data_IF_087133667014
#
_entry.id   IF_087133667014
#
_cell.length_a   1.000
_cell.length_b   1.000
_cell.length_c   1.000
_cell.angle_alpha   90.00
_cell.angle_beta   90.00
_cell.angle_gamma   90.00
#
_symmetry.space_group_name_H-M   'P 1'
#
loop_
_entity.id
_entity.type
_entity.pdbx_description
1 polymer ?
#
# COMPACT_ATOMS: atom_id res chain seq x y z
N UNK A 1 7.97 -19.65 -3.23
CA UNK A 1 9.08 -18.73 -2.76
C UNK A 1 10.20 -18.74 -4.01
N UNK A 2 10.12 -19.48 -5.14
CA UNK A 2 11.36 -19.59 -6.32
C UNK A 2 10.98 -18.23 -7.50
N UNK A 3 9.66 -18.34 -7.50
CA UNK A 3 9.30 -17.37 -8.74
C UNK A 3 9.64 -16.08 -9.02
N UNK A 4 9.32 -14.93 -7.90
CA UNK A 4 10.02 -13.89 -7.46
C UNK A 4 11.18 -13.99 -7.50
N UNK A 5 12.05 -14.59 -7.49
CA UNK A 5 13.77 -14.37 -7.80
C UNK A 5 14.13 -14.81 -9.25
N UNK A 6 13.22 -15.12 -9.99
CA UNK A 6 13.87 -15.89 -11.50
C UNK A 6 13.37 -14.08 -12.23
N UNK A 7 12.17 -13.81 -12.40
CA UNK A 7 11.54 -12.81 -13.01
C UNK A 7 12.48 -11.42 -13.08
N UNK A 8 13.31 -11.53 -11.89
CA UNK A 8 14.07 -10.14 -11.69
C UNK A 8 15.61 -10.25 -11.19
N UNK A 9 15.83 -11.68 -11.89
CA UNK A 9 17.32 -11.74 -11.76
C UNK A 9 18.02 -11.04 -12.78
N UNK A 10 17.84 -10.97 -13.70
CA UNK A 10 18.18 -10.38 -15.07
C UNK A 10 18.40 -8.52 -14.74
N UNK A 11 17.22 -7.97 -14.82
CA UNK A 11 17.06 -6.87 -14.53
C UNK A 11 16.87 -6.37 -13.62
N UNK A 12 17.47 -5.14 -12.66
CA UNK A 12 17.13 -4.49 -11.85
C UNK A 12 15.84 -4.02 -12.58
N UNK A 13 14.73 -4.00 -11.04
CA UNK A 13 13.74 -3.53 -10.98
C UNK A 13 14.19 -1.89 -10.82
N UNK A 14 13.08 -1.00 -11.62
CA UNK A 14 13.06 0.29 -11.66
C UNK A 14 11.91 0.60 -12.39
N UNK A 15 11.18 1.84 -11.40
CA UNK A 15 10.37 2.29 -12.23
C UNK A 15 10.02 2.96 -13.49
N UNK A 16 10.69 3.18 -14.50
CA UNK A 16 10.96 2.79 -15.87
C UNK A 16 10.55 1.39 -15.70
N UNK A 17 11.08 0.10 -15.98
CA UNK A 17 11.07 -0.98 -16.15
C UNK A 17 9.70 -1.30 -15.82
N UNK A 18 8.70 -0.94 -14.50
CA UNK A 18 7.76 -1.20 -14.17
C UNK A 18 6.43 -0.80 -14.89
N UNK A 19 6.86 0.84 -15.09
CA UNK A 19 6.00 1.54 -15.71
C UNK A 19 5.55 1.31 -17.52
N UNK A 20 6.66 0.50 -17.84
CA UNK A 20 6.72 0.16 -19.34
C UNK A 20 6.03 -1.31 -19.31
N UNK A 21 6.04 -2.15 -18.22
CA UNK A 21 5.68 -3.18 -18.29
C UNK A 21 4.09 -2.93 -18.30
N UNK A 22 3.49 -2.20 -17.45
CA UNK A 22 1.98 -1.37 -17.62
C UNK A 22 1.54 -1.28 -18.66
N UNK A 23 2.11 -0.05 -19.78
CA UNK A 23 1.99 -0.01 -20.63
C UNK A 23 1.69 -1.09 -21.84
N UNK A 24 3.11 -1.66 -21.91
CA UNK A 24 2.72 -2.73 -22.87
C UNK A 24 2.58 -3.71 -22.76
N UNK A 25 1.81 -3.77 -21.26
CA UNK A 25 0.90 -5.18 -20.96
C UNK A 25 -0.04 -5.39 -22.03
N UNK A 26 -0.14 -6.38 -22.74
CA UNK A 26 -1.57 -6.75 -23.36
C UNK A 26 -1.91 -7.82 -22.29
N UNK A 27 -3.63 -6.79 -22.31
CA UNK A 27 -4.63 -7.18 -21.05
C UNK A 27 -5.81 -7.86 -22.37
N UNK A 28 -5.40 -8.10 -23.57
CA UNK A 28 -6.56 -8.16 -24.98
C UNK A 28 -6.56 -9.73 -24.32
N UNK A 29 -7.53 -10.47 -25.27
CA UNK A 29 -7.47 -11.92 -25.33
C UNK A 29 -6.85 -12.71 -24.57
N UNK A 30 -6.74 -12.49 -23.12
CA UNK A 30 -6.40 -13.40 -21.61
C UNK A 30 -7.41 -13.75 -21.72
N UNK A 31 -7.53 -15.67 -21.59
CA UNK A 31 -8.25 -15.94 -21.04
C UNK A 31 -8.96 -16.17 -19.82
N UNK A 32 -9.74 -16.73 -18.86
CA UNK A 32 -9.78 -16.24 -17.33
C UNK A 32 -9.48 -17.36 -16.80
N UNK A 33 -8.29 -17.26 -15.88
CA UNK A 33 -7.21 -17.60 -15.22
C UNK A 33 -7.76 -17.53 -13.72
N UNK A 34 -8.82 -17.17 -13.05
CA UNK A 34 -9.14 -16.63 -12.00
C UNK A 34 -9.63 -18.36 -10.92
N UNK A 35 -9.48 -19.10 -11.65
CA UNK A 35 -9.56 -20.68 -11.07
C UNK A 35 -11.01 -20.27 -10.14
N UNK A 36 -11.72 -19.99 -10.40
CA UNK A 36 -13.45 -19.25 -9.50
C UNK A 36 -13.17 -18.54 -8.45
N UNK A 37 -11.51 -17.99 -8.32
CA UNK A 37 -11.17 -16.98 -7.14
C UNK A 37 -12.21 -15.82 -7.60
N UNK A 38 -12.94 -15.18 -6.69
CA UNK A 38 -13.82 -13.74 -7.23
C UNK A 38 -12.46 -12.58 -7.85
N UNK A 39 -12.70 -12.24 -8.58
CA UNK A 39 -12.00 -10.93 -8.91
C UNK A 39 -11.52 -10.18 -8.25
N UNK A 40 -12.31 -9.34 -7.42
CA UNK A 40 -12.13 -8.34 -6.36
C UNK A 40 -11.12 -9.07 -5.04
N UNK A 41 -10.79 -9.86 -4.90
CA UNK A 41 -10.08 -10.52 -4.03
C UNK A 41 -8.86 -10.33 -4.73
N UNK A 42 -8.69 -11.18 -5.91
CA UNK A 42 -7.78 -11.09 -6.80
C UNK A 42 -7.06 -10.17 -7.29
N UNK A 43 -7.92 -8.63 -7.15
CA UNK A 43 -7.36 -7.17 -7.43
C UNK A 43 -7.05 -6.62 -6.43
N UNK A 44 -7.85 -7.06 -4.92
CA UNK A 44 -6.36 -6.53 -3.87
C UNK A 44 -5.33 -7.07 -3.64
N UNK A 45 -5.16 -8.24 -3.53
CA UNK A 45 -4.01 -9.35 -3.76
C UNK A 45 -2.78 -8.97 -5.15
N UNK A 46 -3.41 -8.40 -6.07
CA UNK A 46 -2.63 -7.48 -7.05
C UNK A 46 -1.98 -6.18 -6.81
N UNK A 47 -3.05 -5.14 -5.82
CA UNK A 47 -2.56 -3.98 -5.80
C UNK A 47 -1.81 -4.02 -4.48
N UNK A 48 -1.81 -5.25 -3.28
CA UNK A 48 -0.31 -5.33 -2.32
C UNK A 48 0.57 -5.97 -3.28
N UNK A 49 0.81 -6.80 -4.15
CA UNK A 49 1.78 -7.18 -5.10
C UNK A 49 2.36 -5.96 -5.99
N UNK A 50 1.36 -5.38 -6.19
CA UNK A 50 2.03 -3.63 -7.18
C UNK A 50 2.81 -2.87 -6.22
N UNK A 51 2.28 -2.50 -4.95
CA UNK A 51 3.04 -1.99 -3.65
C UNK A 51 4.03 -2.50 -3.36
N UNK A 52 4.40 -3.76 -3.38
CA UNK A 52 5.81 -4.35 -3.14
C UNK A 52 6.78 -4.42 -4.31
N UNK A 53 6.07 -4.91 -5.48
CA UNK A 53 7.04 -4.01 -6.56
C UNK A 53 7.57 -2.37 -6.66
N UNK A 54 6.86 -2.34 -6.33
CA UNK A 54 7.25 -0.40 -6.14
C UNK A 54 8.30 -0.13 -4.94
N UNK A 55 7.88 -0.95 -4.00
CA UNK A 55 9.03 -0.75 -2.84
C UNK A 55 10.55 -1.31 -2.98
N UNK A 56 10.26 -2.22 -4.02
CA UNK A 56 11.22 -3.23 -4.66
C UNK A 56 12.41 -2.27 -5.81
N UNK A 57 11.45 -1.00 -6.44
CA UNK A 57 12.18 -0.04 -7.07
C UNK A 57 12.75 0.49 -6.47
N UNK A 58 12.97 0.93 -5.32
CA UNK A 58 13.46 2.00 -4.49
C UNK A 58 15.00 0.96 -4.28
N UNK A 59 16.25 2.10 -3.77
CA UNK A 59 17.36 1.39 -3.21
C UNK A 59 16.81 1.36 -1.74
N UNK A 60 17.66 0.16 -1.09
CA UNK A 60 17.54 -0.35 0.16
C UNK A 60 17.46 0.85 1.18
N UNK A 61 18.56 2.14 1.47
CA UNK A 61 17.73 3.04 2.19
C UNK A 61 16.51 4.16 1.73
N UNK A 62 16.22 4.44 1.02
CA UNK A 62 14.87 4.69 0.06
C UNK A 62 13.70 4.39 1.04
N UNK A 63 13.82 2.85 0.65
CA UNK A 63 12.65 1.55 1.14
C UNK A 63 12.71 1.38 2.64
N UNK A 64 13.68 1.49 3.51
CA UNK A 64 13.47 1.56 5.17
C UNK A 64 13.11 3.09 5.44
N UNK A 65 13.63 4.23 4.72
CA UNK A 65 12.95 5.68 5.01
C UNK A 65 11.38 5.67 4.85
N UNK A 66 11.29 5.23 3.47
CA UNK A 66 9.17 4.81 2.91
C UNK A 66 8.63 3.94 3.91
N UNK A 67 9.11 3.02 4.90
CA UNK A 67 8.85 2.17 5.51
C UNK A 67 8.45 2.44 7.33
N UNK A 68 9.25 3.06 7.54
CA UNK A 68 9.39 3.68 8.38
C UNK A 68 8.71 5.07 8.58
N UNK A 69 8.29 5.99 7.66
CA UNK A 69 7.79 7.37 7.26
C UNK A 69 6.67 7.48 7.07
N UNK A 70 5.84 6.29 6.14
CA UNK A 70 4.67 5.86 5.47
C UNK A 70 3.88 5.19 6.27
N UNK A 71 4.42 3.91 6.32
CA UNK A 71 3.76 3.14 6.63
C UNK A 71 3.62 2.31 8.52
N UNK A 72 4.59 2.76 8.92
CA UNK A 72 4.96 3.00 10.40
C UNK A 72 4.53 4.26 11.27
N UNK A 73 5.13 5.43 10.38
CA UNK A 73 4.75 6.45 10.59
C UNK A 73 5.53 7.27 11.72
N UNK A 74 6.37 6.42 11.91
CA UNK A 74 7.83 6.93 12.82
C UNK A 74 8.52 7.98 13.02
N UNK A 75 8.15 8.78 14.15
CA UNK A 75 8.43 10.47 14.41
C UNK A 75 9.81 10.60 13.86
N UNK A 76 10.86 11.46 12.96
CA UNK A 76 11.72 12.01 12.10
C UNK A 76 13.16 11.89 13.08
N UNK A 77 12.77 12.46 14.45
CA UNK A 77 13.86 11.83 15.19
C UNK A 77 14.93 10.66 15.24
N UNK A 78 13.42 9.87 15.53
CA UNK A 78 13.52 8.65 16.09
C UNK A 78 14.38 7.49 14.76
N UNK A 79 13.33 7.94 13.38
CA UNK A 79 13.92 7.65 12.33
C UNK A 79 15.23 7.73 11.97
N UNK A 80 15.80 9.35 12.24
CA UNK A 80 16.74 9.14 11.77
C UNK A 80 17.74 9.00 12.66
N UNK A 81 17.53 9.07 14.00
CA UNK A 81 18.62 8.12 14.87
C UNK A 81 18.37 7.03 14.36
N UNK A 82 17.57 6.01 13.79
CA UNK A 82 17.69 4.37 13.53
C UNK A 82 18.36 4.11 12.19
N UNK A 83 18.85 5.59 11.52
CA UNK A 83 19.19 5.62 10.24
C UNK A 83 20.30 6.82 9.44
N UNK A 84 21.00 6.58 11.12
CA UNK A 84 22.29 7.13 11.07
C UNK A 84 21.84 9.03 10.69
N UNK A 85 20.81 9.62 10.36
CA UNK A 85 21.11 11.01 10.00
C UNK A 85 20.06 12.03 10.58
N UNK A 86 20.53 13.16 10.24
CA UNK A 86 19.48 14.14 10.94
C UNK A 86 17.66 14.15 10.58
N UNK A 87 17.36 14.66 11.51
CA UNK A 87 15.72 14.56 11.26
C UNK A 87 15.60 15.17 9.75
N UNK A 88 16.20 16.68 9.64
CA UNK A 88 15.96 17.40 8.37
C UNK A 88 16.37 16.69 7.28
N UNK A 89 16.91 15.68 7.43
CA UNK A 89 17.97 15.09 6.12
C UNK A 89 16.70 13.59 5.49
N UNK A 90 16.04 13.24 7.01
CA UNK A 90 15.32 12.17 6.79
C UNK A 90 13.80 12.80 5.94
N UNK A 91 13.49 13.78 6.85
CA UNK A 91 12.26 14.79 6.07
C UNK A 91 12.47 14.92 4.52
N UNK A 92 13.54 15.02 4.31
CA UNK A 92 13.88 15.87 3.11
C UNK A 92 13.67 14.54 2.01
N UNK A 93 14.33 13.43 2.40
CA UNK A 93 14.56 11.99 1.81
C UNK A 93 13.04 11.76 1.69
N UNK A 94 11.86 11.70 2.26
CA UNK A 94 11.03 10.99 2.99
C UNK A 94 10.18 11.60 1.48
N UNK A 95 10.06 12.97 1.62
CA UNK A 95 9.26 13.63 0.95
C UNK A 95 9.84 13.53 -0.69
N UNK A 96 11.10 13.24 -0.77
CA UNK A 96 10.97 13.25 -2.55
C UNK A 96 10.69 11.88 -2.75
N UNK A 97 11.10 10.61 -2.07
CA UNK A 97 10.34 9.34 -2.12
C UNK A 97 8.90 9.35 -1.97
N UNK A 98 8.11 9.93 -1.34
CA UNK A 98 6.51 9.86 -1.90
C UNK A 98 6.44 10.90 -2.78
N UNK A 99 6.80 11.95 -3.04
CA UNK A 99 6.89 12.21 -4.17
C UNK A 99 6.86 11.13 -5.45
N UNK A 100 8.38 10.59 -5.79
CA UNK A 100 8.32 9.41 -6.86
C UNK A 100 7.31 8.56 -6.92
N UNK A 101 6.99 8.00 -5.16
CA UNK A 101 5.91 6.78 -5.77
C UNK A 101 4.59 7.86 -6.00
N UNK A 102 3.94 9.06 -5.84
CA UNK A 102 3.14 9.44 -5.85
C UNK A 102 3.02 9.87 -7.80
N UNK A 103 4.15 10.54 -7.79
CA UNK A 103 3.74 10.60 -9.92
C UNK A 103 3.94 9.03 -10.08
N UNK A 104 4.42 8.45 -10.07
CA UNK A 104 4.56 6.94 -10.21
C UNK A 104 2.97 6.66 -10.82
N UNK A 105 2.28 6.54 -9.56
CA UNK A 105 0.69 5.98 -9.51
C UNK A 105 0.22 7.53 -10.19
N UNK A 106 0.43 8.20 -10.00
CA UNK A 106 -0.21 9.08 -11.01
C UNK A 106 -0.62 9.19 -12.63
N UNK A 107 0.83 8.57 -12.93
CA UNK A 107 0.99 7.92 -14.40
C UNK A 107 0.25 7.05 -14.92
N UNK A 108 0.59 5.93 -13.81
CA UNK A 108 0.25 4.84 -14.71
C UNK A 108 -0.79 4.38 -13.76
N UNK A 109 -1.46 4.73 -12.94
CA UNK A 109 -2.85 3.59 -11.61
C UNK A 109 -3.78 4.25 -12.21
N UNK A 110 -4.75 3.81 -12.96
CA UNK A 110 -6.40 4.06 -13.15
C UNK A 110 -7.03 3.58 -11.28
N UNK A 111 -6.54 3.33 -10.29
CA UNK A 111 -7.05 3.46 -9.02
C UNK A 111 -6.57 4.89 -8.15
N UNK A 112 -5.92 5.05 -8.58
CA UNK A 112 -5.16 6.25 -7.96
C UNK A 112 -4.99 7.65 -8.49
N UNK A 113 -5.12 7.89 -10.03
CA UNK A 113 -5.12 8.46 -11.09
C UNK A 113 -5.20 8.62 -12.26
N UNK A 114 -4.93 9.09 -13.35
CA UNK A 114 -5.49 8.80 -15.11
C UNK A 114 -4.88 7.71 -15.85
N UNK A 115 -4.10 7.15 -14.90
CA UNK A 115 -3.41 5.75 -15.69
C UNK A 115 -4.22 4.90 -16.06
N UNK A 116 -4.14 4.03 -17.20
CA UNK A 116 -4.75 2.93 -17.96
C UNK A 116 -4.61 1.85 -16.79
N UNK A 117 -3.98 1.37 -15.37
CA UNK A 117 -3.88 0.25 -15.29
C UNK A 117 -5.11 0.39 -13.80
N UNK A 118 -5.80 -0.77 -14.81
CA UNK A 118 -7.00 -1.17 -13.62
C UNK A 118 -6.61 -2.60 -12.99
N UNK A 119 -6.62 -2.55 -11.78
CA UNK A 119 -6.54 -3.59 -11.13
C UNK A 119 -7.25 -4.79 -11.64
N UNK A 120 -8.91 -4.96 -11.08
CA UNK A 120 -9.66 -5.77 -11.94
C UNK A 120 -9.24 -6.07 -13.19
N UNK A 121 -9.56 -5.41 -14.19
CA UNK A 121 -9.16 -6.04 -15.65
C UNK A 121 -7.49 -6.04 -16.17
N UNK A 122 -6.50 -5.99 -15.20
CA UNK A 122 -5.26 -6.83 -15.21
C UNK A 122 -5.02 -8.27 -14.94
N UNK A 123 -6.27 -8.30 -14.01
CA UNK A 123 -5.98 -9.94 -13.10
C UNK A 123 -5.49 -11.28 -13.89
N UNK A 124 -6.23 -11.12 -15.09
CA UNK A 124 -5.85 -12.20 -15.60
C UNK A 124 -4.14 -12.27 -16.68
N UNK A 125 -4.05 -11.12 -17.11
CA UNK A 125 -2.70 -10.30 -17.10
C UNK A 125 -1.44 -11.35 -16.23
N UNK A 126 -1.92 -10.82 -15.02
CA UNK A 126 -0.81 -10.91 -13.50
C UNK A 126 -1.27 -12.31 -13.01
N UNK A 127 -1.85 -12.59 -13.54
CA UNK A 127 -2.36 -14.04 -13.40
C UNK A 127 -0.90 -14.77 -14.31
N UNK A 128 -1.07 -14.98 -15.52
CA UNK A 128 -0.55 -15.62 -16.55
C UNK A 128 1.08 -14.99 -16.48
N UNK A 129 1.13 -13.81 -16.13
CA UNK A 129 2.57 -13.46 -15.82
C UNK A 129 3.07 -13.69 -14.43
N UNK A 130 2.40 -14.52 -14.08
CA UNK A 130 2.66 -15.11 -12.24
C UNK A 130 2.75 -13.97 -10.94
N UNK A 131 2.62 -12.83 -11.71
CA UNK A 131 2.87 -12.08 -10.10
C UNK A 131 1.83 -12.34 -8.91
N UNK A 132 0.56 -12.94 -9.72
CA UNK A 132 -0.41 -13.31 -8.42
C UNK A 132 -1.02 -15.05 -8.60
N UNK A 133 -1.04 -15.62 -7.66
CA UNK A 133 -1.01 -16.91 -7.51
C UNK A 133 -2.75 -17.41 -6.88
N UNK A 134 -4.18 -17.40 -7.94
CA UNK A 134 -5.09 -17.70 -7.43
C UNK A 134 -5.01 -18.69 -6.82
N UNK A 135 -4.72 -19.88 -6.93
CA UNK A 135 -4.44 -21.22 -5.43
C UNK A 135 -3.69 -20.65 -4.42
N UNK A 136 -2.68 -19.82 -4.60
CA UNK A 136 -2.30 -19.33 -3.30
C UNK A 136 -1.57 -17.85 -3.24
N UNK A 137 -2.48 -16.98 -2.71
CA UNK A 137 -2.60 -15.59 -2.22
C UNK A 137 -1.41 -15.33 -0.97
N UNK A 138 -0.55 -14.50 -1.50
CA UNK A 138 0.34 -14.57 -0.75
C UNK A 138 -0.29 -12.93 0.26
N UNK A 139 -1.45 -12.43 0.28
CA UNK A 139 -1.69 -11.08 0.83
C UNK A 139 -2.86 -11.18 1.76
N UNK A 140 -3.71 -12.14 1.00
CA UNK A 140 -5.50 -12.03 0.79
C UNK A 140 -5.37 -13.52 1.16
N UNK A 141 -5.77 -13.90 2.66
CA UNK A 141 -6.17 -15.29 2.97
C UNK A 141 -7.23 -15.75 2.40
N UNK A 142 -7.71 -16.25 1.52
CA UNK A 142 -8.72 -16.63 0.63
C UNK A 142 -10.20 -17.17 1.10
N UNK A 143 -9.50 -17.54 2.30
CA UNK A 143 -10.61 -18.74 2.57
C UNK A 143 -11.58 -18.43 3.89
N UNK A 144 -11.25 -17.34 4.71
CA UNK A 144 -11.57 -16.96 5.96
C UNK A 144 -11.89 -15.63 6.35
N UNK A 145 -11.99 -14.93 5.75
CA UNK A 145 -12.20 -13.33 5.62
C UNK A 145 -13.36 -12.72 4.51
N UNK A 146 -14.20 -12.19 4.38
CA UNK A 146 -15.21 -12.06 3.59
C UNK A 146 -14.67 -10.45 3.21
N UNK A 147 -14.77 -10.28 1.99
CA UNK A 147 -14.35 -9.21 1.25
C UNK A 147 -14.60 -7.78 1.52
N UNK A 148 -16.18 -8.43 1.84
CA UNK A 148 -17.00 -6.66 2.25
C UNK A 148 -15.89 -6.58 4.69
N UNK A 149 -15.90 -7.82 4.84
CA UNK A 149 -14.78 -7.48 6.08
C UNK A 149 -13.25 -6.80 6.08
N UNK A 150 -12.71 -7.11 4.81
CA UNK A 150 -11.57 -6.25 4.50
C UNK A 150 -11.99 -5.15 4.06
N UNK A 151 -13.11 -4.48 3.31
CA UNK A 151 -13.02 -3.64 3.06
C UNK A 151 -13.63 -2.54 4.02
N UNK A 152 -14.02 -3.34 5.16
CA UNK A 152 -14.55 -2.24 6.40
C UNK A 152 -13.53 -2.24 7.20
N UNK A 153 -12.34 -2.76 7.31
CA UNK A 153 -11.27 -2.97 8.22
C UNK A 153 -10.51 -1.65 7.89
N UNK A 154 -10.44 -1.93 6.46
CA UNK A 154 -9.96 -0.82 5.75
C UNK A 154 -10.06 0.62 5.61
N UNK A 155 -11.55 0.67 5.56
CA UNK A 155 -12.25 1.72 5.84
C UNK A 155 -12.01 2.45 7.14
N UNK A 156 -12.21 1.63 7.93
CA UNK A 156 -11.99 1.97 9.73
C UNK A 156 -10.53 2.22 10.07
N UNK A 157 -9.54 1.71 9.58
CA UNK A 157 -8.20 2.25 9.60
C UNK A 157 -7.82 3.65 8.69
N UNK A 158 -8.60 3.78 7.56
CA UNK A 158 -8.51 5.30 6.66
C UNK A 158 -9.08 6.58 7.93
N UNK A 159 -10.87 6.17 8.08
CA UNK A 159 -11.11 6.88 8.97
C UNK A 159 -10.21 7.01 10.57
N UNK A 160 -9.77 6.19 11.38
CA UNK A 160 -8.59 6.45 11.93
C UNK A 160 -7.70 6.97 11.65
N UNK A 161 -7.08 7.22 10.17
CA UNK A 161 -5.78 7.57 10.09
C UNK A 161 -6.44 9.48 9.92
N UNK A 162 -7.57 9.49 9.46
CA UNK A 162 -7.99 10.76 9.28
C UNK A 162 -7.98 11.53 10.58
N UNK A 163 -8.63 10.78 11.26
CA UNK A 163 -8.70 11.79 12.58
C UNK A 163 -7.97 11.95 13.72
N UNK A 164 -6.57 11.11 13.44
CA UNK A 164 -5.00 10.80 13.74
C UNK A 164 -4.78 12.15 13.24
N UNK A 165 -4.58 12.82 12.22
CA UNK A 165 -4.57 14.12 11.19
C UNK A 165 -4.74 15.45 12.30
N UNK A 166 -5.82 14.94 12.42
CA UNK A 166 -7.22 16.45 13.02
C UNK A 166 -6.12 16.23 14.23
N UNK A 167 -6.24 15.78 15.26
CA UNK A 167 -5.19 15.24 16.56
C UNK A 167 -4.11 15.63 15.95
N UNK A 168 -2.94 16.00 15.19
CA UNK A 168 -1.93 16.99 15.14
C UNK A 168 -1.69 17.83 14.66
N UNK A 169 -2.68 18.54 14.67
CA UNK A 169 -2.67 20.37 14.36
C UNK A 169 -3.37 20.69 15.77
N UNK A 170 -3.89 20.18 16.45
CA UNK A 170 -3.88 20.55 18.17
C UNK A 170 -2.49 21.04 18.84
N UNK A 171 -2.32 21.97 19.17
CA UNK A 171 -1.31 22.45 20.17
C UNK A 171 -1.36 21.66 21.09
N UNK A 172 0.12 21.16 21.47
CA UNK A 172 0.29 20.08 22.54
C UNK A 172 0.12 20.17 24.08
N UNK A 173 0.05 21.95 24.33
CA UNK A 173 -0.13 22.75 25.18
C UNK A 173 -1.75 23.06 25.68
N UNK A 174 -2.62 22.81 25.21
CA UNK A 174 -3.89 23.37 25.53
C UNK A 174 -4.93 21.61 24.93
N UNK A 175 -4.91 20.97 26.50
CA UNK A 175 -5.93 19.62 26.28
C UNK A 175 -7.25 20.72 26.21
N UNK A 176 -7.88 20.42 25.13
CA UNK A 176 -9.41 21.00 25.63
C UNK A 176 -10.00 20.13 26.48
N UNK A 177 -10.84 20.29 27.19
CA UNK A 177 -12.23 19.20 27.71
C UNK A 177 -12.46 19.04 26.67
N UNK A 178 -12.81 19.06 25.22
CA UNK A 178 -13.56 18.52 24.21
C UNK A 178 -12.36 16.97 23.73
N UNK A 179 -10.69 17.28 23.79
CA UNK A 179 -10.06 16.24 23.47
C UNK A 179 -10.14 14.46 24.23
N UNK A 180 -10.31 15.25 25.58
CA UNK A 180 -11.07 13.76 26.26
C UNK A 180 -12.33 13.35 25.62
N UNK A 181 -13.12 13.63 25.83
CA UNK A 181 -14.65 13.50 25.05
C UNK A 181 -14.50 12.71 23.60
N UNK A 182 -13.93 12.99 22.65
CA UNK A 182 -13.10 13.37 21.26
C UNK A 182 -12.53 11.31 21.72
N UNK A 183 -11.46 11.22 22.18
CA UNK A 183 -10.81 9.91 22.59
C UNK A 183 -11.54 9.04 23.19
N UNK A 184 -12.73 9.99 23.81
CA UNK A 184 -13.38 8.63 24.51
C UNK A 184 -14.56 7.78 23.88
N UNK A 185 -14.97 8.86 22.67
CA UNK A 185 -15.86 8.52 21.25
C UNK A 185 -14.98 7.88 20.51
N UNK A 186 -13.95 7.87 20.14
CA UNK A 186 -13.15 6.98 19.42
C UNK A 186 -13.12 6.14 19.75
N UNK A 187 -12.78 6.00 21.13
CA UNK A 187 -12.33 4.36 21.88
C UNK A 187 -13.38 3.82 21.94
N UNK A 188 -14.97 3.83 22.23
CA UNK A 188 -15.86 3.56 21.84
C UNK A 188 -16.62 3.70 20.07
N UNK A 189 -15.82 4.30 19.17
CA UNK A 189 -16.44 3.87 18.15
C UNK A 189 -16.71 2.51 17.09
N UNK A 190 -17.00 2.35 16.24
CA UNK A 190 -17.55 1.26 15.42
C UNK A 190 -16.23 0.98 14.43
N UNK A 191 -15.61 1.54 14.43
CA UNK A 191 -13.98 1.69 13.62
C UNK A 191 -13.10 0.93 14.41
N UNK A 192 -13.00 0.88 15.57
CA UNK A 192 -11.83 0.37 16.71
C UNK A 192 -12.59 -1.11 16.57
N UNK A 193 -13.66 -1.08 17.05
CA UNK A 193 -14.47 -2.27 17.19
C UNK A 193 -14.49 -3.19 16.12
N UNK A 194 -14.61 -2.70 14.72
CA UNK A 194 -14.30 -4.06 13.42
C UNK A 194 -12.76 -3.98 13.62
N UNK A 195 -11.87 -3.49 13.84
CA UNK A 195 -10.32 -3.90 14.03
C UNK A 195 -9.77 -5.13 14.93
N UNK A 196 -10.36 -4.48 16.53
CA UNK A 196 -10.27 -5.51 17.20
C UNK A 196 -10.84 -6.85 17.26
N UNK A 197 -11.88 -6.99 16.27
CA UNK A 197 -13.02 -8.38 16.01
C UNK A 197 -12.35 -9.04 14.51
N UNK A 198 -11.38 -8.62 14.26
CA UNK A 198 -10.80 -9.23 12.51
C UNK A 198 -9.31 -9.53 13.08
#
# INVERSE_FOLDING_TARGET
KNYKKHMFAHYPLSFEFYGNDIENGNIEDVPDLTQNVEKDILAEELKMSCTNVMLQCLDTESRCIFILGTMFRIDSRIAGDILEMTPEAYRQRLSRIRKKMADFLGEYCGEYGSGRCKCKERVNYAIRNHRINPLHLDYMTAAEIPIQTIIDVKNAMEDIDDLSQDFSFCKPYQFPECTRQMIQEFLDSTQLSIIQKS
#
